data_IF_190637408912
#
_entry.id   IF_190637408912
#
_cell.length_a   1.000
_cell.length_b   1.000
_cell.length_c   1.000
_cell.angle_alpha   90.00
_cell.angle_beta   90.00
_cell.angle_gamma   90.00
#
_symmetry.space_group_name_H-M   'P 1'
#
loop_
_entity.id
_entity.type
_entity.pdbx_description
1 polymer ?
#
# COMPACT_ATOMS: atom_id res chain seq x y z
N UNK A 1 -2.57 -3.97 3.04
CA UNK A 1 -1.31 -4.34 2.96
C UNK A 1 -0.79 -5.86 3.51
N UNK A 2 0.13 -6.64 2.88
CA UNK A 2 0.19 -8.11 3.23
C UNK A 2 1.43 -7.67 4.23
N UNK A 3 1.29 -8.38 5.57
CA UNK A 3 2.38 -8.18 6.89
C UNK A 3 2.87 -9.56 7.48
N UNK A 4 4.08 -9.98 7.68
CA UNK A 4 4.13 -11.04 8.61
C UNK A 4 3.59 -10.39 9.79
N UNK A 5 3.81 -11.61 10.59
CA UNK A 5 3.12 -11.13 12.66
C UNK A 5 4.10 -10.07 13.16
N UNK A 6 5.17 -10.61 12.85
CA UNK A 6 6.29 -9.17 13.26
C UNK A 6 6.39 -8.05 12.90
N UNK A 7 5.68 -7.58 12.06
CA UNK A 7 5.60 -6.14 11.86
C UNK A 7 5.82 -6.12 10.27
N UNK A 8 6.75 -6.52 9.41
CA UNK A 8 7.30 -6.56 8.10
C UNK A 8 6.41 -6.61 7.03
N UNK A 9 6.87 -5.91 5.92
CA UNK A 9 6.08 -5.63 4.45
C UNK A 9 6.70 -5.95 3.06
N UNK A 10 8.41 -6.56 3.81
CA UNK A 10 9.18 -6.80 2.51
C UNK A 10 10.51 -6.97 3.64
N UNK A 11 10.78 -8.29 3.08
CA UNK A 11 12.09 -8.99 3.17
C UNK A 11 13.55 -8.56 3.51
N UNK A 12 14.47 -8.80 3.89
CA UNK A 12 15.95 -8.42 3.95
C UNK A 12 15.78 -7.93 2.26
N UNK A 13 17.14 -7.31 1.71
CA UNK A 13 17.54 -6.92 0.54
C UNK A 13 16.36 -6.20 -0.25
N UNK A 14 15.31 -5.71 0.17
CA UNK A 14 14.72 -4.92 -0.53
C UNK A 14 15.18 -3.80 -1.32
N UNK A 15 15.76 -4.02 -2.77
CA UNK A 15 16.53 -3.12 -3.46
C UNK A 15 15.80 -3.33 -5.02
N UNK A 16 16.52 -2.02 -5.83
CA UNK A 16 16.30 -2.33 -7.57
C UNK A 16 16.87 -3.73 -7.75
N UNK A 17 16.02 -4.35 -8.52
CA UNK A 17 16.26 -5.77 -8.50
C UNK A 17 16.03 -7.01 -8.27
N UNK A 18 15.52 -6.61 -6.84
CA UNK A 18 15.12 -7.40 -5.74
C UNK A 18 13.10 -6.52 -5.06
N UNK A 19 12.43 -6.35 -5.84
CA UNK A 19 11.53 -5.76 -5.29
C UNK A 19 10.68 -6.27 -4.09
N UNK A 20 10.31 -5.55 -2.70
CA UNK A 20 10.01 -6.98 -1.71
C UNK A 20 10.70 -7.35 -0.96
N UNK A 21 11.80 -7.80 -1.41
CA UNK A 21 13.21 -8.32 -0.65
C UNK A 21 13.31 -9.73 -0.52
N UNK A 22 13.78 -10.62 -0.48
CA UNK A 22 13.93 -11.74 -0.19
C UNK A 22 12.63 -12.47 0.69
N UNK A 23 12.04 -13.71 0.31
CA UNK A 23 11.01 -14.43 0.93
C UNK A 23 9.19 -13.32 0.40
N UNK A 24 9.46 -12.19 -0.46
CA UNK A 24 8.42 -11.15 -0.62
C UNK A 24 7.14 -12.48 -0.89
N UNK A 25 7.45 -13.10 -2.30
CA UNK A 25 6.43 -13.62 -2.22
C UNK A 25 5.58 -14.50 -0.98
N UNK A 26 5.96 -14.76 0.19
CA UNK A 26 5.05 -15.76 0.90
C UNK A 26 4.26 -14.39 1.62
N UNK A 27 4.29 -13.13 1.51
CA UNK A 27 3.50 -12.56 1.84
C UNK A 27 2.25 -12.36 0.91
N UNK A 28 2.38 -12.82 -0.04
CA UNK A 28 1.24 -12.60 -1.41
C UNK A 28 0.93 -13.30 -1.32
N UNK A 29 1.00 -14.86 -1.24
CA UNK A 29 0.68 -16.56 -1.73
C UNK A 29 -0.93 -16.36 -1.61
N UNK A 30 -1.16 -15.80 -0.54
CA UNK A 30 -2.93 -15.91 -0.01
C UNK A 30 -3.84 -14.86 -1.31
N UNK A 31 -3.19 -14.41 -2.18
CA UNK A 31 -3.75 -13.32 -3.18
C UNK A 31 -3.74 -14.06 -4.49
N UNK A 32 -2.18 -14.40 -4.83
CA UNK A 32 -1.77 -15.08 -5.87
C UNK A 32 -1.77 -16.13 -6.05
N UNK A 33 -1.68 -17.60 -5.47
CA UNK A 33 -1.74 -18.47 -5.31
C UNK A 33 -2.61 -19.24 -5.18
N UNK A 34 -3.40 -18.99 -4.00
CA UNK A 34 -4.56 -19.25 -3.36
C UNK A 34 -5.94 -19.33 -3.99
N UNK A 35 -5.80 -18.30 -5.05
CA UNK A 35 -6.97 -17.95 -5.86
C UNK A 35 -8.48 -17.41 -5.13
N UNK A 36 -8.30 -16.47 -4.01
CA UNK A 36 -9.18 -16.46 -2.94
C UNK A 36 -10.38 -16.59 -3.43
N UNK A 37 -11.23 -17.40 -2.70
CA UNK A 37 -12.86 -17.43 -2.96
C UNK A 37 -13.68 -17.03 -1.69
N UNK A 38 -14.92 -16.76 -1.59
CA UNK A 38 -15.59 -16.22 -1.03
C UNK A 38 -15.46 -15.19 -0.35
N UNK A 39 -15.37 -15.07 1.21
CA UNK A 39 -14.81 -13.62 1.89
C UNK A 39 -13.59 -12.81 1.25
N UNK A 40 -12.57 -13.59 0.75
CA UNK A 40 -11.51 -13.65 0.68
C UNK A 40 -11.53 -12.79 -0.48
N UNK A 41 -11.83 -13.30 -1.39
CA UNK A 41 -12.44 -12.55 -3.20
C UNK A 41 -12.74 -11.33 -3.06
N UNK A 42 -14.18 -10.72 -1.93
CA UNK A 42 -14.43 -9.73 -1.80
C UNK A 42 -13.15 -8.52 -1.23
N UNK A 43 -12.01 -9.13 -0.98
CA UNK A 43 -10.88 -8.38 -0.32
C UNK A 43 -9.99 -7.92 -1.97
N UNK A 44 -10.50 -8.77 -2.84
CA UNK A 44 -9.61 -8.31 -4.37
C UNK A 44 -10.53 -7.39 -5.12
N UNK A 45 -12.04 -7.85 -4.87
CA UNK A 45 -13.08 -6.95 -5.72
C UNK A 45 -13.03 -5.44 -5.36
N UNK A 46 -12.50 -5.47 -3.80
CA UNK A 46 -12.61 -3.41 -3.06
C UNK A 46 -11.26 -3.36 -3.29
N UNK A 47 -10.16 -3.76 -3.67
CA UNK A 47 -8.53 -3.58 -4.19
C UNK A 47 -9.20 -3.31 -5.33
N UNK A 48 -9.71 -3.64 -6.41
CA UNK A 48 -9.75 -3.59 -8.10
C UNK A 48 -11.03 -2.61 -8.17
N UNK A 49 -12.08 -2.25 -7.26
CA UNK A 49 -12.83 -1.43 -7.28
C UNK A 49 -12.26 0.21 -6.67
N UNK A 50 -10.78 0.56 -6.50
CA UNK A 50 -10.51 1.68 -6.00
C UNK A 50 -10.12 2.62 -6.93
N UNK A 51 -10.55 3.95 -7.15
CA UNK A 51 -10.32 4.52 -8.11
C UNK A 51 -9.07 5.48 -8.40
N UNK A 52 -8.01 5.30 -7.19
CA UNK A 52 -6.55 6.37 -7.37
C UNK A 52 -5.59 5.19 -6.94
N UNK A 53 -4.41 5.32 -7.25
CA UNK A 53 -3.14 5.04 -6.26
C UNK A 53 -2.64 6.01 -5.73
N UNK A 54 -2.08 5.98 -4.20
CA UNK A 54 -1.00 7.08 -4.39
C UNK A 54 -0.33 5.94 -3.25
N UNK A 55 1.21 6.44 -3.81
CA UNK A 55 2.24 5.41 -3.55
C UNK A 55 2.93 6.27 -3.14
N UNK A 56 4.54 6.24 -2.74
CA UNK A 56 5.59 6.78 -1.96
C UNK A 56 6.83 6.69 -3.65
N UNK A 57 7.72 7.59 -3.74
CA UNK A 57 8.77 7.68 -4.81
C UNK A 57 9.56 6.11 -4.84
N UNK A 58 9.71 5.74 -3.43
CA UNK A 58 10.83 4.20 -3.75
C UNK A 58 9.69 3.46 -4.47
N UNK A 59 8.87 2.99 -4.06
CA UNK A 59 7.47 1.98 -4.42
C UNK A 59 7.82 2.15 -5.82
N UNK A 60 7.65 3.04 -5.99
CA UNK A 60 6.74 3.51 -7.45
C UNK A 60 8.18 3.30 -8.34
N UNK A 61 9.42 3.57 -8.03
CA UNK A 61 10.50 3.30 -9.10
C UNK A 61 10.94 1.69 -8.68
N UNK A 62 11.06 1.05 -7.64
CA UNK A 62 11.30 -0.39 -7.53
C UNK A 62 9.99 -1.63 -8.42
N UNK A 63 8.73 -0.92 -8.68
CA UNK A 63 8.25 -1.47 -9.60
C UNK A 63 7.82 -0.70 -10.74
N UNK A 64 8.44 -0.31 -11.72
CA UNK A 64 8.51 0.58 -12.60
C UNK A 64 7.83 1.21 -12.75
N UNK A 65 7.04 2.01 -11.71
CA UNK A 65 5.48 2.95 -11.70
C UNK A 65 4.62 1.66 -12.46
N UNK A 66 4.65 0.50 -12.02
CA UNK A 66 3.77 -0.81 -12.68
C UNK A 66 3.32 -0.58 -14.20
N UNK A 67 4.79 0.05 -14.85
CA UNK A 67 4.43 0.33 -16.36
C UNK A 67 3.66 1.25 -16.57
N UNK A 68 3.04 2.00 -15.85
CA UNK A 68 2.48 3.15 -16.20
C UNK A 68 0.65 2.93 -15.77
N UNK A 69 0.50 1.00 -15.43
CA UNK A 69 -0.71 0.94 -15.15
C UNK A 69 -1.18 0.69 -13.70
N UNK A 70 -2.54 0.57 -13.41
CA UNK A 70 -2.53 -0.12 -11.84
C UNK A 70 -4.20 -0.01 -11.59
N UNK A 71 -4.33 -1.58 -12.87
CA UNK A 71 -5.85 -1.61 -13.42
C UNK A 71 -6.92 -0.53 -13.20
N UNK A 72 -6.10 0.15 -14.84
CA UNK A 72 -6.85 0.97 -15.01
C UNK A 72 -6.90 2.41 -14.27
N UNK A 73 -6.54 2.90 -13.35
CA UNK A 73 -6.58 4.12 -12.21
C UNK A 73 -5.39 5.25 -12.34
N UNK A 74 -5.80 6.41 -12.26
CA UNK A 74 -4.80 7.03 -12.32
C UNK A 74 -3.53 7.01 -10.75
N UNK A 75 -2.12 7.03 -11.19
CA UNK A 75 -1.21 6.84 -9.94
C UNK A 75 -0.49 8.58 -9.54
N UNK A 76 -0.94 8.35 -8.13
CA UNK A 76 0.12 9.64 -8.03
C UNK A 76 1.21 9.21 -6.80
N UNK A 77 2.59 10.01 -7.24
CA UNK A 77 3.75 9.82 -6.42
C UNK A 77 4.14 10.97 -5.58
N UNK A 78 3.92 10.58 -4.53
CA UNK A 78 4.27 11.47 -3.09
C UNK A 78 6.17 11.55 -3.29
N UNK A 79 6.50 12.97 -3.56
CA UNK A 79 7.92 12.88 -4.02
C UNK A 79 8.53 14.37 -3.43
N UNK A 80 9.58 14.34 -2.48
CA UNK A 80 9.85 16.06 -2.87
C UNK A 80 10.95 16.48 -3.68
N UNK A 81 11.32 15.41 -4.62
CA UNK A 81 12.05 15.99 -5.74
C UNK A 81 11.27 15.47 -7.65
N UNK A 82 11.21 16.19 -8.67
CA UNK A 82 10.81 16.15 -9.67
C UNK A 82 10.61 14.40 -10.27
N UNK A 83 10.13 13.81 -11.00
CA UNK A 83 10.48 12.93 -11.56
C UNK A 83 11.52 12.49 -12.59
N UNK A 84 11.76 11.25 -12.77
CA UNK A 84 13.17 10.76 -13.82
C UNK A 84 12.25 10.98 -15.14
N UNK A 85 13.05 11.33 -16.47
CA UNK A 85 12.65 11.56 -17.68
C UNK A 85 12.05 10.12 -18.26
N UNK A 86 11.94 9.14 -17.87
CA UNK A 86 11.12 8.21 -18.02
C UNK A 86 9.70 7.95 -17.80
N UNK A 87 9.10 8.33 -16.94
CA UNK A 87 7.75 9.11 -16.53
C UNK A 87 7.53 9.81 -17.85
N UNK A 88 7.70 10.44 -18.28
CA UNK A 88 7.13 10.60 -19.79
C UNK A 88 6.19 9.39 -20.49
N UNK A 89 6.85 8.39 -19.98
CA UNK A 89 6.23 7.25 -20.88
C UNK A 89 5.03 6.97 -20.26
N UNK A 90 4.43 7.36 -18.72
CA UNK A 90 3.46 7.07 -18.25
C UNK A 90 2.61 7.69 -18.21
N UNK A 91 1.58 8.29 -18.69
CA UNK A 91 0.83 9.80 -18.49
C UNK A 91 -0.35 9.36 -17.36
N UNK A 92 -0.35 8.15 -16.74
CA UNK A 92 -1.11 7.86 -15.86
C UNK A 92 -0.62 7.88 -14.52
N UNK A 93 1.21 8.35 -14.44
CA UNK A 93 1.77 8.50 -13.34
C UNK A 93 1.68 10.04 -13.08
N UNK A 94 1.14 10.42 -12.24
CA UNK A 94 1.39 12.33 -11.39
C UNK A 94 2.19 12.06 -10.60
N UNK A 95 3.35 12.64 -10.70
CA UNK A 95 4.32 13.01 -9.42
C UNK A 95 3.57 14.30 -8.67
N UNK A 96 3.92 14.56 -7.36
CA UNK A 96 3.35 15.57 -6.72
C UNK A 96 4.13 15.75 -5.40
N UNK A 97 4.93 16.83 -5.32
CA UNK A 97 6.05 17.74 -4.87
C UNK A 97 5.54 18.39 -3.28
N UNK A 98 4.12 18.27 -3.30
CA UNK A 98 4.29 19.08 -2.60
C UNK A 98 3.40 18.60 -1.16
N UNK A 99 3.98 17.82 -0.88
CA UNK A 99 3.82 16.65 0.36
C UNK A 99 2.59 15.68 0.14
N UNK A 100 2.27 14.97 1.45
CA UNK A 100 1.33 13.87 1.35
C UNK A 100 0.07 14.06 1.52
N UNK A 101 -0.27 15.71 2.09
CA UNK A 101 -1.26 16.07 1.69
C UNK A 101 -2.37 16.22 0.37
N UNK A 102 -1.48 17.19 -0.24
CA UNK A 102 -1.54 17.39 -1.34
C UNK A 102 -2.07 16.38 -2.52
N UNK A 103 -0.87 15.27 -2.12
CA UNK A 103 -0.87 14.27 -2.96
C UNK A 103 -2.27 13.56 -2.72
N UNK A 104 -2.52 13.20 -1.13
CA UNK A 104 -3.96 12.82 -0.87
C UNK A 104 -5.02 13.90 -1.60
N UNK A 105 -5.20 14.54 -1.88
CA UNK A 105 -5.92 15.36 -1.89
C UNK A 105 -6.50 15.60 -3.37
N UNK A 106 -5.52 15.87 -4.69
CA UNK A 106 -5.36 15.13 -5.63
C UNK A 106 -5.47 13.94 -6.11
N UNK A 107 -5.52 12.68 -5.30
CA UNK A 107 -5.60 11.01 -5.69
C UNK A 107 -7.15 11.00 -5.28
N UNK A 108 -7.51 11.95 -4.06
CA UNK A 108 -9.44 11.88 -3.69
C UNK A 108 -10.10 12.27 -4.79
N UNK A 109 -9.63 13.76 -5.65
CA UNK A 109 -10.08 14.17 -6.60
C UNK A 109 -10.62 13.03 -7.74
N UNK A 110 -9.17 12.68 -8.05
CA UNK A 110 -9.58 11.67 -9.07
C UNK A 110 -10.22 10.24 -9.15
N UNK A 111 -9.99 9.66 -8.00
CA UNK A 111 -10.66 8.61 -7.27
C UNK A 111 -12.57 8.75 -7.50
N UNK A 112 -12.93 10.19 -7.59
CA UNK A 112 -14.33 10.31 -7.31
C UNK A 112 -14.91 9.77 -5.52
N UNK A 113 -16.00 9.47 -6.11
CA UNK A 113 -16.69 8.39 -4.99
C UNK A 113 -16.52 6.82 -4.67
N UNK A 114 -14.74 6.99 -4.77
CA UNK A 114 -14.26 5.28 -4.89
C UNK A 114 -13.30 5.95 -4.07
N UNK A 115 -12.63 4.69 -3.44
CA UNK A 115 -11.94 4.71 -2.51
C UNK A 115 -10.03 4.96 -3.42
N UNK A 116 -9.18 5.37 -2.80
CA UNK A 116 -7.97 5.43 -2.58
C UNK A 116 -6.88 4.34 -2.24
N UNK A 117 -6.13 3.60 -3.01
CA UNK A 117 -5.47 2.99 -2.55
C UNK A 117 -4.07 3.18 -1.87
N UNK A 118 -3.48 3.08 -0.91
CA UNK A 118 -2.38 3.81 -0.14
C UNK A 118 -1.46 2.52 -0.70
N UNK A 119 -0.05 2.68 -1.18
CA UNK A 119 0.73 1.48 -1.22
C UNK A 119 2.61 2.51 -0.13
N UNK A 120 2.78 1.46 0.50
CA UNK A 120 4.38 1.85 0.94
C UNK A 120 4.16 2.07 2.48
N UNK A 121 4.56 1.21 3.10
CA UNK A 121 5.11 1.98 4.63
C UNK A 121 5.29 3.06 5.22
N UNK A 122 6.24 4.37 3.98
CA UNK A 122 6.20 5.57 4.34
C UNK A 122 5.30 6.79 4.16
N UNK A 123 4.85 6.45 2.73
CA UNK A 123 2.80 6.49 2.56
C UNK A 123 2.30 6.59 3.46
N UNK A 124 2.13 5.14 4.28
CA UNK A 124 1.13 5.51 4.78
C UNK A 124 1.37 5.43 6.12
N UNK A 125 2.24 5.73 6.85
CA UNK A 125 2.88 6.22 7.90
C UNK A 125 2.87 8.00 8.01
N UNK A 126 3.32 8.64 6.86
CA UNK A 126 3.31 10.01 6.27
C UNK A 126 1.37 9.99 6.25
N UNK A 127 0.87 9.49 5.78
CA UNK A 127 -0.70 9.71 5.97
C UNK A 127 -1.42 9.54 7.02
N UNK A 128 -1.27 8.80 8.09
CA UNK A 128 -1.38 8.59 9.11
C UNK A 128 -1.00 10.01 10.00
N UNK A 129 0.35 10.15 10.24
CA UNK A 129 0.31 11.55 10.64
C UNK A 129 -0.44 12.83 10.25
N UNK A 130 -0.15 12.69 9.38
CA UNK A 130 -1.11 14.19 8.65
C UNK A 130 -2.20 13.99 8.74
N UNK A 131 -3.20 12.80 9.18
CA UNK A 131 -4.45 12.65 9.65
C UNK A 131 -5.40 12.69 7.90
N UNK A 132 -4.78 12.15 6.96
CA UNK A 132 -5.28 12.32 5.70
C UNK A 132 -5.82 10.65 5.40
N UNK A 133 -5.27 9.49 6.40
CA UNK A 133 -5.97 7.72 6.29
C UNK A 133 -6.74 7.55 6.80
N UNK A 134 -7.73 6.91 6.38
CA UNK A 134 -9.13 6.78 7.08
C UNK A 134 -9.20 4.89 7.55
N UNK A 135 -8.43 4.42 6.88
CA UNK A 135 -8.88 2.74 6.92
C UNK A 135 -7.44 2.51 6.76
N UNK A 136 -6.97 1.33 7.50
CA UNK A 136 -6.08 0.42 7.28
C UNK A 136 -6.57 -0.94 7.16
N UNK A 137 -6.13 -1.55 6.19
CA UNK A 137 -6.27 -2.97 5.40
C UNK A 137 -5.09 -3.70 5.77
N UNK A 138 -5.30 -4.62 6.80
CA UNK A 138 -3.49 -5.61 7.18
C UNK A 138 -4.18 -7.17 6.76
N UNK A 139 -3.65 -7.52 5.81
CA UNK A 139 -3.30 -8.84 5.62
C UNK A 139 -2.19 -9.90 6.26
N UNK A 140 -2.62 -10.02 7.68
CA UNK A 140 -1.35 -10.70 9.01
C UNK A 140 -1.05 -11.69 8.50
N UNK A 141 0.23 -12.08 7.89
CA UNK A 141 0.51 -13.74 7.17
C UNK A 141 1.22 -14.41 8.30
N UNK A 142 0.90 -15.70 8.68
CA UNK A 142 1.16 -16.84 9.78
C UNK A 142 3.04 -16.64 9.57
N UNK A 143 3.71 -15.37 9.17
CA UNK A 143 5.20 -15.96 9.27
C UNK A 143 5.89 -14.61 9.84
N UNK A 144 6.92 -15.38 11.00
CA UNK A 144 8.09 -14.23 11.07
C UNK A 144 9.06 -14.27 9.95
N UNK A 145 9.54 -12.75 10.08
CA UNK A 145 10.68 -12.50 9.12
C UNK A 145 11.97 -11.80 9.49
N UNK A 146 11.69 -11.70 10.66
CA UNK A 146 12.93 -11.21 11.71
C UNK A 146 13.45 -10.05 11.29
N UNK A 147 13.60 -9.65 9.78
CA UNK A 147 14.32 -8.32 9.27
C UNK A 147 13.38 -8.01 8.13
N UNK A 148 13.78 -6.56 7.61
CA UNK A 148 12.96 -6.00 6.01
C UNK A 148 12.32 -4.80 6.71
N UNK A 149 11.65 -4.83 6.02
CA UNK A 149 10.90 -3.27 6.24
C UNK A 149 9.86 -3.30 7.04
N UNK A 150 9.81 -2.41 8.21
CA UNK A 150 8.60 -2.74 9.18
C UNK A 150 7.64 -1.90 7.99
N UNK A 151 5.63 -2.24 8.32
CA UNK A 151 4.74 -1.29 8.15
C UNK A 151 4.67 -0.11 8.73
N UNK A 152 5.39 -0.26 10.34
CA UNK A 152 5.50 0.84 11.59
C UNK A 152 6.94 0.53 12.27
N UNK A 153 7.19 1.38 12.68
CA UNK A 153 8.50 1.34 13.02
C UNK A 153 8.68 2.87 14.01
N UNK A 154 9.03 4.27 13.52
CA UNK A 154 8.52 4.86 14.27
C UNK A 154 7.40 5.80 14.63
N UNK A 155 6.28 5.93 15.40
CA UNK A 155 5.19 6.65 15.07
C UNK A 155 5.53 7.75 15.65
N UNK A 156 5.13 9.51 15.78
CA UNK A 156 5.32 10.26 16.24
C UNK A 156 3.88 10.25 17.60
N UNK A 157 3.39 9.73 17.34
CA UNK A 157 1.94 9.48 18.54
C UNK A 157 1.24 8.18 18.77
N UNK A 158 0.54 7.83 19.39
CA UNK A 158 -0.25 6.63 19.42
C UNK A 158 -1.27 7.08 18.50
N UNK A 159 -1.84 5.92 18.00
CA UNK A 159 -2.66 6.56 16.70
C UNK A 159 -3.64 5.05 17.36
N UNK A 160 -5.29 5.51 17.85
CA UNK A 160 -6.08 4.87 18.02
C UNK A 160 -7.12 3.91 16.96
N UNK A 161 -6.99 2.69 16.61
CA UNK A 161 -8.25 2.25 15.49
C UNK A 161 -9.00 0.98 16.20
N UNK A 162 -9.92 1.29 15.12
CA UNK A 162 -11.42 0.77 15.62
C UNK A 162 -11.27 -0.74 14.61
N UNK A 163 -11.53 -1.69 14.85
CA UNK A 163 -11.50 -2.87 14.45
C UNK A 163 -12.99 -3.17 13.65
N UNK A 164 -13.16 -2.97 12.60
CA UNK A 164 -13.99 -2.68 11.38
C UNK A 164 -14.65 -3.78 10.92
N UNK A 165 -13.78 -5.02 10.44
CA UNK A 165 -14.14 -5.88 9.99
C UNK A 165 -12.88 -7.20 10.22
N UNK A 166 -12.74 -8.64 10.90
CA UNK A 166 -12.02 -9.63 10.49
C UNK A 166 -12.75 -10.39 9.76
N UNK A 167 -11.67 -11.36 8.80
CA UNK A 167 -11.72 -11.68 7.86
C UNK A 167 -10.72 -13.21 8.08
N UNK A 168 -11.23 -14.31 8.64
CA UNK A 168 -10.23 -15.54 8.91
C UNK A 168 -10.33 -16.68 7.82
N UNK A 169 -8.77 -16.84 7.43
CA UNK A 169 -8.56 -17.48 5.90
C UNK A 169 -7.41 -18.80 6.14
N UNK A 170 -7.44 -19.74 5.83
CA UNK A 170 -6.79 -20.75 6.23
C UNK A 170 -4.96 -20.25 5.87
N UNK A 171 -5.03 -19.25 4.95
CA UNK A 171 -3.85 -18.18 4.51
C UNK A 171 -2.92 -17.28 5.27
N UNK A 172 -4.40 -16.41 6.14
CA UNK A 172 -4.19 -14.77 6.33
C UNK A 172 -5.22 -14.68 7.18
N UNK A 173 -5.30 -13.69 7.97
CA UNK A 173 -6.05 -13.39 8.92
C UNK A 173 -6.02 -11.79 8.12
N UNK A 174 -7.16 -11.26 7.84
CA UNK A 174 -7.12 -10.16 7.31
C UNK A 174 -8.26 -9.26 8.10
N UNK A 175 -7.46 -8.12 8.48
CA UNK A 175 -8.13 -7.40 9.23
C UNK A 175 -7.86 -5.79 8.93
N UNK A 176 -9.48 -5.33 8.41
CA UNK A 176 -9.63 -3.73 8.26
C UNK A 176 -9.91 -2.80 9.80
N UNK A 177 -9.67 -1.79 9.87
CA UNK A 177 -9.18 -0.79 10.44
C UNK A 177 -9.94 0.76 9.96
N UNK A 178 -10.34 1.52 11.27
CA UNK A 178 -11.02 2.75 10.83
C UNK A 178 -9.75 3.40 11.89
N UNK A 179 -9.32 4.70 11.10
CA UNK A 179 -8.26 5.04 12.50
C UNK A 179 -9.29 6.34 12.44
N UNK A 180 -8.87 6.23 13.92
CA UNK A 180 -9.42 7.39 15.14
C UNK A 180 -8.75 8.75 15.04
N UNK A 181 -9.18 10.00 14.41
CA UNK A 181 -8.80 11.12 14.70
C UNK A 181 -9.21 12.21 15.08
#
# INVERSE_FOLDING_TARGET
>A
MSMSLDGYIAGPNDEPGNPGGSGFDRLHEWFGVAQPSGPARQLIDEYEATGAVLVGRRTAEQVNHYSGDHHGVPIFVVSHRPPGPSVANYPSVTYVTDGIVSAMAQAKAAAGDRNVLVHGAYTAQRALEARVLDELQIHLIPVLFGSGRRQFEVLPSHVELEIIRVINTPEATHIRYRVRN
#
